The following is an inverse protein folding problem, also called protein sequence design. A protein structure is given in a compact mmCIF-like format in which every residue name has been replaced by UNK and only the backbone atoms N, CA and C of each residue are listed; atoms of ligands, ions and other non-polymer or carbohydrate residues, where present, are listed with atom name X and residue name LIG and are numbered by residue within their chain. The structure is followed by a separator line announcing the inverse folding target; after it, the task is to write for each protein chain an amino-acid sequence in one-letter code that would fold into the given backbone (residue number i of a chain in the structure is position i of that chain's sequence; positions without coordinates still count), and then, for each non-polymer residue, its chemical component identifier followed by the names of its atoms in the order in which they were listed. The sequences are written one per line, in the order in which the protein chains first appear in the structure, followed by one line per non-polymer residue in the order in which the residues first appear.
data_IF_944762620713
#
_entry.id   IF_944762620713
#
_cell.length_a   1.000
_cell.length_b   1.000
_cell.length_c   1.000
_cell.angle_alpha   90.00
_cell.angle_beta   90.00
_cell.angle_gamma   90.00
#
_symmetry.space_group_name_H-M   'P 1'
#
loop_
_entity.id
_entity.type
_entity.pdbx_description
1 polymer ?
#
# COMPACT_ATOMS: atom_id res chain seq x y z
N UNK A 1 7.65 13.79 -26.95
CA UNK A 1 9.03 13.93 -26.32
C UNK A 1 8.42 14.91 -24.95
N UNK A 2 9.51 14.78 -23.95
CA UNK A 2 9.49 15.58 -22.84
C UNK A 2 8.25 15.40 -22.05
N UNK A 3 8.07 13.64 -21.34
CA UNK A 3 7.57 13.10 -20.43
C UNK A 3 7.62 13.55 -19.11
N UNK A 4 8.98 13.47 -18.74
CA UNK A 4 9.38 14.01 -17.21
C UNK A 4 8.50 15.98 -16.79
N UNK A 5 8.46 16.59 -17.70
CA UNK A 5 8.23 17.71 -17.64
C UNK A 5 6.65 17.31 -17.43
N UNK A 6 5.99 16.69 -17.45
CA UNK A 6 4.39 16.47 -17.36
C UNK A 6 4.32 15.95 -15.71
N UNK A 7 5.28 15.49 -15.23
CA UNK A 7 5.44 14.73 -13.86
C UNK A 7 5.78 16.30 -13.12
N UNK A 8 7.22 16.75 -13.30
CA UNK A 8 7.77 17.10 -12.54
C UNK A 8 8.44 18.98 -13.29
N UNK A 9 8.53 19.45 -12.37
CA UNK A 9 8.86 20.89 -13.27
C UNK A 9 10.63 21.00 -13.21
N UNK A 10 10.71 20.40 -14.58
CA UNK A 10 12.36 20.29 -14.58
C UNK A 10 12.50 21.08 -15.94
N UNK A 11 13.57 21.34 -16.14
CA UNK A 11 14.57 22.12 -16.79
C UNK A 11 14.54 21.19 -18.58
N UNK A 12 14.44 21.46 -19.21
CA UNK A 12 14.06 20.76 -20.44
C UNK A 12 16.13 20.46 -20.91
N UNK A 13 15.99 18.90 -20.66
CA UNK A 13 16.94 18.15 -21.24
C UNK A 13 17.55 18.16 -22.56
N UNK A 14 17.26 18.90 -23.85
CA UNK A 14 17.32 19.02 -25.51
C UNK A 14 15.89 19.85 -26.03
N UNK A 15 16.56 20.51 -26.80
CA UNK A 15 16.11 21.61 -27.21
C UNK A 15 15.42 20.90 -28.98
N UNK A 16 14.34 21.04 -29.23
CA UNK A 16 13.64 19.94 -30.36
C UNK A 16 13.82 20.81 -31.09
N UNK A 17 14.11 21.05 -32.17
CA UNK A 17 14.06 21.20 -34.11
C UNK A 17 13.40 21.04 -34.95
N UNK A 18 12.33 21.13 -35.79
CA UNK A 18 11.64 20.59 -36.60
C UNK A 18 12.97 20.85 -38.31
N UNK A 19 12.88 19.37 -38.56
CA UNK A 19 13.59 19.44 -39.78
C UNK A 19 13.02 19.69 -41.14
N UNK A 20 11.63 19.57 -41.13
CA UNK A 20 10.73 19.89 -42.22
C UNK A 20 9.34 20.34 -41.19
N UNK A 21 8.43 20.92 -42.57
CA UNK A 21 7.17 21.42 -41.76
C UNK A 21 6.36 20.46 -41.27
N UNK A 22 5.99 20.24 -40.18
CA UNK A 22 4.97 19.57 -39.07
C UNK A 22 4.49 19.62 -37.96
N UNK A 23 3.64 19.10 -37.91
CA UNK A 23 2.42 19.27 -36.84
C UNK A 23 2.80 18.66 -35.55
N UNK A 24 2.27 18.77 -34.13
CA UNK A 24 2.65 18.70 -33.01
C UNK A 24 1.81 18.40 -32.45
N UNK A 25 1.05 17.35 -32.08
CA UNK A 25 0.25 17.78 -30.41
C UNK A 25 1.18 17.90 -29.25
N UNK A 26 0.50 18.64 -28.16
CA UNK A 26 0.91 19.17 -26.84
C UNK A 26 0.27 18.98 -25.95
N UNK A 27 0.69 18.40 -24.68
CA UNK A 27 -0.17 18.34 -23.57
C UNK A 27 0.51 19.09 -22.26
N UNK A 28 -0.14 20.15 -22.09
CA UNK A 28 0.31 20.87 -20.91
C UNK A 28 0.59 20.35 -19.26
N UNK A 29 1.28 20.53 -18.33
CA UNK A 29 1.83 19.45 -17.07
C UNK A 29 0.11 20.24 -16.32
N UNK A 30 -0.35 20.97 -16.43
CA UNK A 30 -1.24 21.28 -15.63
C UNK A 30 -3.07 20.50 -16.27
N UNK A 31 -3.21 20.89 -17.36
CA UNK A 31 -4.22 19.81 -17.83
C UNK A 31 -3.65 18.33 -17.73
N UNK A 32 -2.31 17.60 -17.61
CA UNK A 32 -2.00 16.14 -17.31
C UNK A 32 -2.38 15.63 -16.19
N UNK A 33 -1.61 16.65 -15.23
CA UNK A 33 -1.96 16.33 -13.98
C UNK A 33 -3.88 16.85 -13.76
N UNK A 34 -4.58 17.50 -13.79
CA UNK A 34 -5.85 17.51 -13.62
C UNK A 34 -6.14 16.07 -14.41
N UNK A 35 -6.01 15.77 -15.32
CA UNK A 35 -6.26 14.54 -16.05
C UNK A 35 -6.01 13.78 -15.15
N UNK A 36 -4.93 13.51 -14.60
CA UNK A 36 -4.18 12.46 -13.76
C UNK A 36 -5.22 12.06 -12.08
N UNK A 37 -5.58 13.40 -11.61
CA UNK A 37 -6.32 13.70 -10.69
C UNK A 37 -8.04 13.26 -10.45
N UNK A 38 -7.83 14.00 -11.85
CA UNK A 38 -9.58 13.33 -11.79
C UNK A 38 -9.94 11.78 -12.53
N UNK A 39 -8.67 11.27 -13.27
CA UNK A 39 -8.80 9.75 -13.40
C UNK A 39 -8.86 9.06 -11.86
N UNK A 40 -8.13 9.55 -10.53
CA UNK A 40 -8.36 9.13 -9.89
C UNK A 40 -9.49 9.60 -8.53
N UNK A 41 -10.21 10.52 -8.57
CA UNK A 41 -11.07 11.03 -7.92
C UNK A 41 -12.05 10.39 -8.72
N UNK A 42 -11.99 10.44 -10.17
CA UNK A 42 -13.30 9.43 -10.54
C UNK A 42 -13.59 7.86 -10.02
N UNK A 43 -11.95 7.31 -10.00
CA UNK A 43 -11.83 6.09 -9.67
C UNK A 43 -11.91 5.64 -7.95
N UNK A 44 -12.03 6.61 -7.73
CA UNK A 44 -12.37 6.87 -6.17
C UNK A 44 -14.09 6.96 -6.00
N UNK A 45 -14.16 7.65 -6.44
CA UNK A 45 -15.98 7.93 -6.77
C UNK A 45 -16.65 6.29 -7.08
N UNK A 46 -15.75 5.68 -8.30
CA UNK A 46 -16.27 4.20 -8.60
C UNK A 46 -16.20 3.34 -7.45
N UNK A 47 -15.31 3.51 -6.83
CA UNK A 47 -14.91 2.35 -5.64
C UNK A 47 -16.00 2.34 -4.36
N UNK A 48 -16.17 3.91 -4.45
CA UNK A 48 -17.26 4.00 -3.30
C UNK A 48 -18.88 3.57 -3.27
N UNK A 49 -19.07 3.56 -4.80
CA UNK A 49 -20.32 3.08 -5.06
C UNK A 49 -19.78 1.35 -5.10
N UNK A 50 -19.19 0.66 -5.34
CA UNK A 50 -18.74 -0.66 -5.25
C UNK A 50 -18.87 -0.84 -4.06
N UNK A 51 -18.47 -0.04 -2.95
CA UNK A 51 -18.43 -0.42 -1.42
C UNK A 51 -19.95 -0.10 -1.04
N UNK A 52 -20.20 0.58 -1.43
CA UNK A 52 -21.83 1.23 -0.76
C UNK A 52 -22.89 0.18 -1.00
N UNK A 53 -22.63 -0.96 -2.46
CA UNK A 53 -23.10 -2.11 -2.37
C UNK A 53 -23.12 -2.80 -1.28
N UNK A 54 -22.04 -2.83 -0.23
CA UNK A 54 -21.74 -4.17 0.18
C UNK A 54 -22.77 -4.34 1.61
N UNK A 55 -23.75 -4.60 1.67
CA UNK A 55 -24.32 -5.37 2.74
C UNK A 55 -24.39 -4.93 4.03
N UNK A 56 -22.94 -6.05 4.44
CA UNK A 56 -22.19 -5.88 5.87
C UNK A 56 -21.84 -4.71 6.22
N UNK A 57 -21.91 -3.74 5.03
CA UNK A 57 -20.77 -2.15 5.08
C UNK A 57 -22.12 -1.18 5.53
N UNK A 58 -23.09 -1.23 5.23
CA UNK A 58 -24.61 -0.42 5.05
C UNK A 58 -24.67 0.63 6.46
N UNK A 59 -23.80 -0.23 7.46
CA UNK A 59 -24.08 0.35 8.75
C UNK A 59 -22.85 1.71 9.24
N UNK A 60 -21.82 1.83 8.61
CA UNK A 60 -21.03 2.79 8.38
C UNK A 60 -21.36 4.27 8.00
N UNK A 61 -20.62 5.44 8.24
CA UNK A 61 -20.98 6.65 8.15
C UNK A 61 -20.03 6.78 6.50
N UNK A 62 -20.79 7.98 5.91
CA UNK A 62 -20.15 8.88 5.15
C UNK A 62 -18.43 8.76 4.94
N UNK A 63 -18.02 9.49 6.17
CA UNK A 63 -16.89 9.44 6.66
C UNK A 63 -16.18 8.35 6.52
N UNK A 64 -16.38 7.35 7.10
CA UNK A 64 -16.08 5.60 7.43
C UNK A 64 -15.96 5.11 6.56
N UNK A 65 -17.03 5.02 5.40
CA UNK A 65 -16.73 4.82 3.88
C UNK A 65 -15.72 5.20 3.52
N UNK A 66 -15.53 6.56 3.23
CA UNK A 66 -14.78 7.31 2.60
C UNK A 66 -13.21 7.20 2.99
N UNK A 67 -13.00 6.59 4.10
CA UNK A 67 -11.31 6.29 4.70
C UNK A 67 -11.62 4.77 4.34
N UNK A 68 -12.52 4.34 4.19
CA UNK A 68 -12.13 2.32 3.54
C UNK A 68 -11.92 2.85 2.05
N UNK A 69 -12.59 3.53 1.28
CA UNK A 69 -12.67 4.06 -0.13
C UNK A 69 -10.91 3.66 -0.79
N UNK A 70 -10.16 4.91 0.55
CA UNK A 70 -9.12 5.14 0.33
C UNK A 70 -8.41 4.25 0.49
N UNK A 71 -8.60 2.94 1.54
CA UNK A 71 -7.47 2.42 2.03
C UNK A 71 -7.94 0.58 0.74
N UNK A 72 -8.87 0.72 -0.13
CA UNK A 72 -9.10 -0.27 -1.19
C UNK A 72 -7.79 -0.41 -1.79
N UNK A 73 -7.46 -1.80 -2.19
CA UNK A 73 -6.39 -1.82 -3.21
C UNK A 73 -7.36 -2.97 -4.73
N UNK A 74 -6.34 -2.14 -5.67
CA UNK A 74 -7.23 -2.98 -6.87
C UNK A 74 -6.30 -4.01 -7.20
N UNK A 75 -6.26 -5.20 -7.06
CA UNK A 75 -5.72 -6.40 -7.63
C UNK A 75 -6.33 -6.39 -9.04
N UNK A 76 -5.07 -7.17 -9.83
CA UNK A 76 -6.04 -7.57 -11.59
C UNK A 76 -5.71 -9.29 -11.57
N UNK A 77 -5.98 -9.83 -11.74
CA UNK A 77 -5.80 -11.52 -11.85
C UNK A 77 -6.35 -12.18 -13.11
N UNK A 78 -5.34 -13.30 -13.70
CA UNK A 78 -6.13 -13.92 -15.33
C UNK A 78 -6.47 -15.22 -15.20
N UNK A 79 -6.81 -15.28 -16.21
CA UNK A 79 -7.56 -16.51 -16.12
C UNK A 79 -6.99 -17.96 -15.73
N UNK A 80 -7.75 -18.95 -14.68
CA UNK A 80 -7.01 -19.71 -13.51
C UNK A 80 -5.96 -19.27 -12.26
N UNK A 81 -6.05 -17.79 -12.08
CA UNK A 81 -5.36 -17.75 -11.18
C UNK A 81 -6.49 -17.79 -10.06
N UNK A 82 -6.32 -18.52 -8.96
CA UNK A 82 -6.88 -18.33 -7.86
C UNK A 82 -7.09 -17.07 -6.55
N UNK A 83 -7.84 -16.41 -6.39
CA UNK A 83 -7.96 -15.01 -5.81
C UNK A 83 -7.72 -15.58 -4.36
N UNK A 84 -9.19 -16.59 -3.90
CA UNK A 84 -8.49 -17.13 -2.48
C UNK A 84 -8.86 -18.69 -2.20
N UNK A 85 -8.06 -19.23 -1.60
CA UNK A 85 -8.13 -20.54 -1.88
C UNK A 85 -8.85 -21.38 -0.38
N UNK A 86 -9.91 -22.36 -0.74
CA UNK A 86 -10.77 -22.90 0.32
C UNK A 86 -9.84 -23.68 1.55
N UNK A 87 -10.54 -23.58 2.90
CA UNK A 87 -9.04 -24.07 3.86
C UNK A 87 -8.50 -23.18 4.39
N UNK A 88 -7.98 -22.24 3.81
CA UNK A 88 -6.81 -21.02 3.98
C UNK A 88 -6.85 -20.04 4.93
N UNK A 89 -6.40 -20.06 5.98
CA UNK A 89 -6.91 -18.83 6.65
C UNK A 89 -7.04 -17.66 6.50
N UNK A 90 -8.00 -16.52 6.41
CA UNK A 90 -8.75 -15.49 5.43
C UNK A 90 -8.29 -14.19 6.53
N UNK A 91 -8.15 -13.12 6.22
CA UNK A 91 -8.14 -11.86 6.61
C UNK A 91 -7.94 -10.72 5.66
N UNK A 92 -8.34 -11.80 4.31
CA UNK A 92 -9.11 -10.24 3.22
C UNK A 92 -10.03 -10.46 2.54
N UNK A 93 -11.16 -9.44 2.37
CA UNK A 93 -12.20 -9.06 1.78
C UNK A 93 -11.96 -8.82 0.21
N UNK A 94 -12.83 -9.75 -0.61
CA UNK A 94 -12.26 -8.96 -1.64
C UNK A 94 -14.04 -8.80 -2.39
N UNK A 95 -13.91 -7.36 -3.53
CA UNK A 95 -15.61 -7.13 -4.24
C UNK A 95 -14.59 -7.25 -5.90
N UNK A 96 -15.20 -7.94 -6.49
CA UNK A 96 -15.06 -7.99 -7.87
C UNK A 96 -16.21 -7.47 -8.68
N UNK A 97 -15.48 -6.71 -9.39
CA UNK A 97 -16.24 -5.29 -10.16
C UNK A 97 -16.04 -5.95 -11.70
N UNK A 98 -15.15 -6.39 -12.16
CA UNK A 98 -15.00 -6.94 -13.15
C UNK A 98 -14.59 -8.13 -13.28
N UNK A 99 -15.51 -8.70 -14.83
CA UNK A 99 -14.98 -10.27 -14.93
C UNK A 99 -15.78 -11.42 -14.06
N UNK A 100 -15.13 -12.39 -14.36
CA UNK A 100 -15.86 -13.84 -13.93
C UNK A 100 -15.18 -14.80 -13.11
N UNK A 101 -15.74 -15.42 -12.28
CA UNK A 101 -14.91 -16.51 -11.17
C UNK A 101 -15.75 -17.30 -10.78
N UNK A 102 -14.97 -18.88 -10.70
CA UNK A 102 -15.63 -19.54 -10.42
C UNK A 102 -15.53 -19.65 -8.75
N UNK A 103 -16.66 -20.27 -8.43
CA UNK A 103 -16.59 -20.30 -6.89
C UNK A 103 -16.53 -22.10 -6.60
N UNK A 104 -15.35 -22.91 -6.15
CA UNK A 104 -14.88 -23.96 -5.91
C UNK A 104 -15.18 -24.36 -4.21
N UNK A 105 -16.19 -25.75 -4.38
CA UNK A 105 -15.99 -26.04 -2.98
C UNK A 105 -15.94 -27.65 -2.71
N UNK A 106 -15.10 -28.31 -2.50
CA UNK A 106 -15.04 -29.44 -2.26
C UNK A 106 -14.98 -30.16 -3.63
N UNK A 107 -13.66 -29.39 -4.52
CA UNK A 107 -13.23 -29.46 -5.65
C UNK A 107 -14.28 -29.80 -6.93
N UNK A 108 -15.78 -29.36 -6.30
CA UNK A 108 -17.00 -29.12 -7.61
C UNK A 108 -17.01 -27.22 -7.75
N UNK A 109 -17.07 -27.19 -8.47
CA UNK A 109 -18.17 -25.76 -8.85
C UNK A 109 -19.00 -25.38 -8.41
N UNK A 110 -19.39 -24.59 -7.11
CA UNK A 110 -21.05 -24.69 -6.82
C UNK A 110 -21.22 -23.42 -7.20
N UNK A 111 -20.69 -22.59 -7.54
CA UNK A 111 -21.81 -21.33 -8.44
C UNK A 111 -20.60 -20.69 -9.36
N UNK A 112 -21.03 -19.70 -9.89
CA UNK A 112 -20.33 -18.96 -11.09
C UNK A 112 -20.98 -17.51 -10.91
N UNK A 113 -19.71 -16.59 -10.60
CA UNK A 113 -20.07 -14.63 -9.98
C UNK A 113 -19.52 -14.36 -11.47
N UNK A 114 -20.47 -13.27 -11.77
CA UNK A 114 -19.74 -12.55 -12.83
C UNK A 114 -20.21 -10.64 -12.68
N UNK A 115 -19.12 -10.19 -12.88
CA UNK A 115 -19.05 -8.57 -12.31
C UNK A 115 -19.05 -8.12 -13.85
N UNK A 116 -19.45 -7.13 -13.35
CA UNK A 116 -19.02 -5.90 -14.85
C UNK A 116 -19.27 -4.37 -14.43
N UNK A 117 -18.23 -4.05 -14.32
CA UNK A 117 -18.03 -2.50 -14.43
C UNK A 117 -19.05 -1.76 -15.13
N UNK A 118 -18.87 -1.95 -16.03
CA UNK A 118 -20.37 -0.97 -16.99
C UNK A 118 -21.29 -1.24 -16.52
N UNK A 119 -21.94 -2.24 -15.93
CA UNK A 119 -23.08 -2.49 -15.67
C UNK A 119 -22.91 -2.14 -13.87
N UNK A 120 -22.14 -1.62 -13.42
CA UNK A 120 -21.83 -1.42 -11.77
C UNK A 120 -22.45 -2.48 -11.01
N UNK A 121 -22.33 -3.94 -12.06
CA UNK A 121 -22.74 -5.09 -10.79
C UNK A 121 -21.07 -5.42 -10.21
N UNK A 122 -21.21 -5.81 -9.01
CA UNK A 122 -20.41 -6.46 -8.07
C UNK A 122 -20.60 -7.76 -6.84
N UNK A 123 -19.66 -7.84 -6.99
CA UNK A 123 -19.63 -8.91 -5.69
C UNK A 123 -18.66 -9.52 -4.81
N UNK A 124 -19.39 -9.31 -3.70
CA UNK A 124 -18.32 -9.93 -2.33
C UNK A 124 -17.88 -10.81 -2.00
N UNK A 125 -16.85 -11.74 -2.30
CA UNK A 125 -16.53 -12.41 -1.32
C UNK A 125 -15.40 -12.68 0.02
N UNK A 126 -15.29 -13.42 1.06
CA UNK A 126 -14.59 -13.09 2.21
C UNK A 126 -14.77 -12.89 3.23
N UNK A 127 -16.24 -12.17 3.19
CA UNK A 127 -16.68 -11.06 4.15
C UNK A 127 -16.60 -11.79 5.57
N UNK A 128 -16.73 -13.38 5.67
CA UNK A 128 -17.15 -14.11 6.83
C UNK A 128 -15.71 -14.08 7.37
N UNK A 129 -14.34 -13.88 6.53
CA UNK A 129 -12.74 -13.92 7.02
C UNK A 129 -12.66 -12.91 7.46
N UNK A 130 -13.40 -11.66 6.91
CA UNK A 130 -13.33 -10.26 8.21
C UNK A 130 -13.64 -10.76 9.42
N UNK A 131 -15.28 -10.96 8.93
CA UNK A 131 -16.12 -11.16 10.96
C UNK A 131 -15.88 -12.08 11.61
N UNK A 132 -15.33 -13.22 11.29
CA UNK A 132 -15.61 -14.52 12.16
C UNK A 132 -14.26 -15.44 12.66
N UNK A 133 -12.85 -14.59 11.76
CA UNK A 133 -11.90 -15.12 11.83
C UNK A 133 -11.73 -16.76 11.55
N UNK A 134 -12.93 -17.08 10.43
CA UNK A 134 -13.16 -18.56 9.88
C UNK A 134 -12.30 -18.63 8.38
N UNK A 135 -11.45 -20.09 8.02
CA UNK A 135 -10.95 -19.99 6.93
C UNK A 135 -11.65 -20.24 6.25
N UNK A 136 -11.22 -19.85 4.45
CA UNK A 136 -12.22 -19.80 3.71
C UNK A 136 -12.46 -20.99 3.22
N UNK A 137 -14.03 -20.76 3.41
CA UNK A 137 -15.34 -21.83 3.05
C UNK A 137 -15.13 -22.35 1.33
N UNK A 138 -14.49 -21.49 1.01
CA UNK A 138 -14.70 -22.12 -0.93
C UNK A 138 -13.24 -21.54 -1.78
N UNK A 139 -12.44 -21.86 -2.36
CA UNK A 139 -11.83 -21.56 -3.38
C UNK A 139 -12.52 -20.34 -4.84
N UNK A 140 -11.71 -19.21 -5.11
CA UNK A 140 -12.60 -18.24 -5.81
C UNK A 140 -11.25 -18.58 -6.70
N UNK A 141 -11.92 -18.90 -8.24
CA UNK A 141 -10.85 -19.05 -9.27
C UNK A 141 -11.35 -18.28 -10.75
N UNK A 142 -10.58 -17.87 -11.39
CA UNK A 142 -11.01 -16.30 -12.19
C UNK A 142 -11.02 -17.62 -13.71
N UNK A 143 -12.45 -17.12 -14.20
CA UNK A 143 -13.06 -18.25 -14.91
C UNK A 143 -12.59 -16.95 -16.20
N UNK A 144 -12.92 -15.70 -16.39
CA UNK A 144 -12.58 -15.30 -17.51
C UNK A 144 -11.19 -15.20 -18.20
N UNK A 145 -10.90 -14.07 -19.19
CA UNK A 145 -9.95 -13.93 -19.62
C UNK A 145 -8.70 -13.36 -18.10
N UNK A 146 -9.74 -11.96 -17.91
CA UNK A 146 -8.95 -11.25 -16.58
C UNK A 146 -10.55 -10.74 -15.58
N UNK A 147 -9.75 -10.69 -14.57
CA UNK A 147 -10.81 -10.58 -13.17
C UNK A 147 -9.82 -9.17 -12.66
N UNK A 148 -10.94 -8.38 -11.78
CA UNK A 148 -10.01 -7.13 -11.28
C UNK A 148 -10.98 -7.06 -10.08
N UNK A 149 -10.40 -6.61 -8.88
CA UNK A 149 -10.86 -7.08 -7.38
C UNK A 149 -10.36 -5.62 -7.10
N UNK A 150 -11.45 -5.09 -6.26
CA UNK A 150 -10.78 -3.99 -4.96
C UNK A 150 -10.97 -5.08 -3.49
N UNK A 151 -9.82 -4.83 -2.80
CA UNK A 151 -9.33 -5.76 -1.46
C UNK A 151 -8.62 -4.89 -0.45
N UNK A 152 -9.30 -5.34 0.84
CA UNK A 152 -9.65 -4.98 1.96
C UNK A 152 -9.11 -5.54 2.98
N UNK A 153 -8.02 -5.82 3.58
CA UNK A 153 -7.71 -7.03 5.04
C UNK A 153 -8.70 -6.35 6.21
N UNK A 154 -8.35 -6.91 7.09
CA UNK A 154 -8.86 -6.58 8.56
C UNK A 154 -7.86 -5.96 9.18
N UNK A 155 -7.09 -5.75 9.09
CA UNK A 155 -6.24 -5.11 9.73
C UNK A 155 -6.27 -3.30 9.45
N UNK A 156 -6.34 -3.90 8.37
CA UNK A 156 -6.37 -2.06 7.70
C UNK A 156 -7.94 -1.56 7.92
N UNK A 157 -8.66 -2.89 7.98
CA UNK A 157 -10.17 -2.37 8.40
C UNK A 157 -10.34 -1.77 9.80
N UNK A 158 -9.97 -2.34 10.51
CA UNK A 158 -10.08 -2.16 12.20
C UNK A 158 -9.15 -1.21 12.65
N UNK A 159 -7.87 -0.92 12.14
CA UNK A 159 -7.05 0.28 11.87
C UNK A 159 -8.30 1.82 11.47
N UNK A 160 -9.04 1.37 11.05
CA UNK A 160 -10.18 2.44 9.95
C UNK A 160 -11.25 2.87 10.83
N UNK A 161 -11.84 1.65 11.05
CA UNK A 161 -12.90 1.74 11.78
C UNK A 161 -12.98 1.24 12.94
N UNK A 162 -12.02 0.53 13.40
CA UNK A 162 -12.13 -0.25 15.18
C UNK A 162 -12.68 -1.77 14.74
N UNK A 163 -12.84 -2.84 16.05
CA UNK A 163 -13.47 -3.88 15.30
C UNK A 163 -14.19 -4.35 14.99
N UNK A 164 -14.52 -4.68 13.57
CA UNK A 164 -16.09 -4.65 12.85
C UNK A 164 -17.21 -5.25 14.41
N UNK A 165 -16.61 -6.16 14.84
CA UNK A 165 -18.03 -6.68 16.20
C UNK A 165 -18.64 -5.46 16.49
N UNK A 166 -17.51 -4.37 17.03
CA UNK A 166 -18.61 -3.06 17.87
C UNK A 166 -19.08 -2.15 17.00
N UNK A 167 -18.88 -2.28 15.71
CA UNK A 167 -19.37 -1.48 14.49
C UNK A 167 -21.07 -2.48 14.47
N UNK A 168 -21.19 -3.17 14.04
CA UNK A 168 -21.83 -4.60 14.00
C UNK A 168 -23.02 -4.67 15.43
N UNK A 169 -21.96 -4.87 16.42
CA UNK A 169 -23.08 -5.00 17.73
C UNK A 169 -24.14 -3.48 17.94
N UNK A 170 -23.81 -2.66 17.49
CA UNK A 170 -24.07 -1.27 17.86
C UNK A 170 -25.14 -0.92 17.09
N UNK A 171 -25.64 -1.88 16.01
CA UNK A 171 -27.38 -1.74 15.90
C UNK A 171 -28.24 -3.34 16.35
N UNK A 172 -27.30 -3.73 17.52
CA UNK A 172 -28.79 -4.37 18.42
C UNK A 172 -29.13 -3.15 18.94
N UNK A 173 -28.45 -2.14 20.04
CA UNK A 173 -28.72 -1.33 20.78
C UNK A 173 -29.05 0.28 20.29
N UNK A 174 -29.90 0.57 19.63
CA UNK A 174 -30.36 1.74 19.18
C UNK A 174 -30.98 2.93 20.05
N UNK A 175 -30.04 3.56 20.32
CA UNK A 175 -30.32 4.81 21.31
C UNK A 175 -28.98 5.64 21.38
N UNK A 176 -29.30 6.81 20.69
CA UNK A 176 -28.24 7.79 20.45
C UNK A 176 -27.57 8.47 21.74
N UNK A 177 -26.03 9.35 20.53
CA UNK A 177 -25.59 9.35 21.20
C UNK A 177 -24.07 8.56 21.46
N UNK A 178 -22.95 8.72 20.79
CA UNK A 178 -21.44 8.01 20.56
C UNK A 178 -20.67 9.16 20.99
N UNK A 179 -19.95 9.57 22.39
CA UNK A 179 -18.42 10.31 22.42
C UNK A 179 -17.23 9.58 21.98
N UNK A 180 -16.19 10.51 21.44
CA UNK A 180 -14.97 10.08 20.70
C UNK A 180 -13.95 9.58 21.86
N UNK A 181 -13.40 8.20 21.82
CA UNK A 181 -12.68 7.65 22.85
C UNK A 181 -11.11 7.57 21.84
N UNK A 182 -10.34 8.93 22.21
CA UNK A 182 -8.65 8.73 22.59
C UNK A 182 -7.99 9.20 23.55
N UNK A 183 -7.12 8.45 24.10
CA UNK A 183 -6.62 8.83 25.20
C UNK A 183 -5.85 7.92 26.04
N UNK A 184 -4.35 7.48 26.33
CA UNK A 184 -3.61 7.22 27.25
C UNK A 184 -2.93 6.24 27.35
N UNK A 185 -1.12 6.55 26.51
CA UNK A 185 -0.02 7.03 27.65
C UNK A 185 0.40 6.50 28.19
N UNK A 186 1.89 6.21 28.01
CA UNK A 186 3.14 6.32 28.51
C UNK A 186 4.44 6.14 27.59
N UNK A 187 5.50 7.04 28.12
CA UNK A 187 6.53 7.33 27.39
C UNK A 187 7.89 6.82 28.24
N UNK A 188 8.64 6.13 27.73
CA UNK A 188 10.52 6.55 28.30
C UNK A 188 11.24 6.51 27.04
N UNK A 189 12.59 6.85 27.16
CA UNK A 189 13.76 7.82 26.76
C UNK A 189 14.67 6.81 26.50
N UNK A 190 15.46 6.57 25.27
CA UNK A 190 16.94 6.10 25.40
C UNK A 190 17.25 6.39 23.77
N UNK A 191 18.37 6.98 23.77
CA UNK A 191 19.54 7.41 23.05
C UNK A 191 19.71 6.92 21.40
N UNK A 192 20.24 7.33 20.03
CA UNK A 192 20.64 7.57 19.22
C UNK A 192 21.33 5.46 19.19
N UNK A 193 21.16 4.32 18.78
CA UNK A 193 21.94 3.18 18.77
C UNK A 193 22.82 3.44 17.58
N UNK A 194 24.13 2.73 17.45
CA UNK A 194 24.92 2.94 16.77
C UNK A 194 24.67 1.56 15.44
N UNK A 195 24.95 1.74 14.42
CA UNK A 195 25.10 1.12 13.17
C UNK A 195 25.35 -0.42 13.72
N UNK A 196 24.42 -1.48 13.07
CA UNK A 196 24.43 -2.60 13.22
C UNK A 196 26.18 -3.78 13.13
N UNK A 197 26.80 -4.12 13.54
CA UNK A 197 27.37 -5.10 13.69
C UNK A 197 27.22 -6.06 13.07
N UNK A 198 28.49 -6.89 12.15
CA UNK A 198 28.01 -7.92 11.17
C UNK A 198 26.96 -8.51 11.36
N UNK A 199 25.48 -8.06 10.83
CA UNK A 199 24.21 -9.01 11.30
C UNK A 199 24.50 -10.29 10.87
N UNK A 200 23.76 -11.61 11.44
CA UNK A 200 24.31 -12.68 11.36
C UNK A 200 22.94 -12.94 10.16
N UNK A 201 22.94 -13.47 9.05
CA UNK A 201 22.41 -14.08 8.07
C UNK A 201 20.71 -14.16 8.64
N UNK A 202 19.71 -13.41 8.20
CA UNK A 202 18.13 -13.58 8.54
C UNK A 202 17.73 -14.64 8.17
N UNK A 203 17.20 -15.94 8.36
CA UNK A 203 16.61 -16.35 7.75
C UNK A 203 14.97 -16.71 7.33
N UNK A 204 14.30 -16.15 6.18
CA UNK A 204 12.88 -16.21 6.18
C UNK A 204 12.15 -17.48 6.88
N UNK A 205 12.95 -18.21 6.97
CA UNK A 205 11.45 -19.69 7.39
C UNK A 205 11.51 -19.25 9.37
N UNK A 206 12.96 -18.12 9.95
CA UNK A 206 12.83 -17.63 11.37
C UNK A 206 11.80 -16.03 11.51
N UNK A 207 11.33 -16.02 10.28
CA UNK A 207 10.54 -14.63 10.48
C UNK A 207 8.84 -15.22 10.82
N UNK A 208 8.09 -14.50 11.61
CA UNK A 208 6.55 -15.00 11.29
C UNK A 208 6.06 -13.58 11.45
N UNK A 209 4.73 -13.78 10.25
CA UNK A 209 4.45 -12.48 10.08
C UNK A 209 3.58 -12.16 11.45
N UNK A 210 3.33 -10.82 11.57
CA UNK A 210 2.28 -10.19 12.47
C UNK A 210 0.53 -9.36 11.99
N UNK A 211 1.31 -8.79 10.89
CA UNK A 211 0.26 -8.20 9.44
C UNK A 211 0.66 -7.22 8.82
N UNK A 212 0.01 -6.30 8.06
CA UNK A 212 -0.03 -5.62 7.17
C UNK A 212 -0.14 -4.17 7.26
N UNK A 213 1.64 -3.58 6.94
CA UNK A 213 2.13 -2.21 7.44
C UNK A 213 1.48 -0.76 6.12
N UNK A 214 1.48 -0.93 4.73
CA UNK A 214 1.17 -0.96 4.23
C UNK A 214 1.50 -1.53 2.26
N UNK A 215 0.47 -1.15 1.48
CA UNK A 215 0.43 -1.35 0.30
C UNK A 215 0.76 -0.39 -1.23
N UNK A 216 2.13 -1.11 -1.27
CA UNK A 216 2.70 0.02 -2.79
C UNK A 216 2.02 -0.57 -3.99
N UNK A 217 2.85 -0.23 -5.19
CA UNK A 217 2.12 -0.61 -6.74
C UNK A 217 3.01 -1.27 -7.06
N UNK A 218 3.45 -2.13 -6.11
CA UNK A 218 4.43 -3.63 -7.02
C UNK A 218 4.12 -4.70 -5.56
N UNK A 219 3.17 -4.38 -4.75
CA UNK A 219 2.56 -5.48 -3.53
C UNK A 219 2.57 -4.88 -2.18
N UNK A 220 2.13 -5.77 -1.25
CA UNK A 220 2.30 -5.45 0.20
C UNK A 220 3.84 -5.13 0.96
N UNK A 221 3.40 -4.60 2.05
CA UNK A 221 4.36 -4.41 2.68
C UNK A 221 3.98 -5.05 4.42
N UNK A 222 4.26 -6.23 4.88
CA UNK A 222 3.91 -7.15 6.18
C UNK A 222 5.23 -6.38 7.23
N UNK A 223 4.82 -6.31 8.20
CA UNK A 223 5.23 -6.79 9.89
C UNK A 223 6.18 -8.20 10.06
N UNK A 224 6.92 -8.40 9.99
CA UNK A 224 7.07 -9.69 10.63
C UNK A 224 8.31 -9.61 11.82
N UNK A 225 8.03 -10.82 12.67
CA UNK A 225 8.53 -10.67 13.83
C UNK A 225 9.72 -11.58 13.64
N UNK A 226 11.06 -11.76 14.44
CA UNK A 226 11.96 -12.93 14.07
C UNK A 226 11.59 -13.51 15.69
N UNK A 227 11.63 -14.73 15.09
CA UNK A 227 11.09 -16.16 16.18
C UNK A 227 11.65 -15.80 17.49
N UNK A 228 13.07 -15.97 17.64
CA UNK A 228 13.63 -15.97 19.10
C UNK A 228 14.71 -14.70 19.19
N UNK A 229 14.80 -13.91 18.67
CA UNK A 229 15.39 -12.14 19.03
C UNK A 229 13.92 -11.40 19.91
N UNK A 230 13.05 -11.96 18.76
CA UNK A 230 11.56 -10.99 18.74
C UNK A 230 12.08 -9.50 18.52
N UNK A 231 12.80 -9.00 17.22
CA UNK A 231 12.95 -7.85 16.80
C UNK A 231 11.93 -8.14 15.43
N UNK A 232 11.71 -7.05 15.16
CA UNK A 232 10.51 -6.35 14.08
C UNK A 232 11.32 -6.20 12.53
N UNK A 233 10.73 -6.28 11.66
CA UNK A 233 11.35 -6.11 10.63
C UNK A 233 9.77 -5.76 9.48
N UNK A 234 10.15 -5.27 8.25
CA UNK A 234 9.08 -4.80 7.27
C UNK A 234 9.64 -5.61 6.44
N UNK A 235 8.87 -6.74 5.89
CA UNK A 235 8.78 -7.40 4.59
C UNK A 235 8.44 -6.83 3.49
N UNK A 236 9.14 -6.37 2.14
CA UNK A 236 8.32 -6.10 0.79
C UNK A 236 8.02 -6.91 -0.04
N UNK A 237 7.26 -7.54 -0.43
CA UNK A 237 6.84 -8.29 -1.71
C UNK A 237 6.40 -7.86 -2.85
N UNK A 238 7.51 -8.35 -3.72
CA UNK A 238 7.42 -7.81 -5.09
C UNK A 238 6.73 -9.40 -6.22
N UNK A 239 5.70 -8.89 -7.08
CA UNK A 239 5.41 -10.00 -8.04
C UNK A 239 6.54 -10.28 -9.24
N UNK A 240 7.09 -11.40 -9.12
CA UNK A 240 7.85 -11.57 -10.32
C UNK A 240 7.28 -11.66 -11.64
N UNK A 241 5.92 -11.91 -12.07
CA UNK A 241 5.48 -12.27 -13.20
C UNK A 241 4.86 -10.69 -13.10
N UNK A 242 4.76 -9.30 -12.37
CA UNK A 242 3.85 -7.97 -12.18
C UNK A 242 5.49 -7.58 -12.89
N UNK A 243 6.08 -7.49 -12.21
CA UNK A 243 7.79 -7.07 -12.75
C UNK A 243 8.14 -7.00 -14.31
N UNK A 244 7.92 -8.63 -14.63
CA UNK A 244 8.13 -8.76 -16.07
C UNK A 244 6.82 -8.15 -16.86
N UNK A 245 5.54 -8.21 -16.81
CA UNK A 245 4.78 -7.78 -17.50
C UNK A 245 5.18 -6.36 -17.83
N UNK A 246 5.40 -5.31 -16.39
CA UNK A 246 5.62 -3.75 -16.43
C UNK A 246 6.62 -3.49 -17.01
N UNK A 247 7.69 -4.18 -17.17
CA UNK A 247 9.32 -4.28 -17.33
C UNK A 247 10.11 -3.41 -16.51
N UNK A 248 9.69 -3.57 -15.47
CA UNK A 248 10.42 -2.89 -14.15
C UNK A 248 11.53 -3.62 -13.19
N UNK A 249 12.05 -4.83 -14.09
CA UNK A 249 13.27 -5.14 -13.47
C UNK A 249 14.25 -4.71 -13.05
N UNK A 250 14.90 -3.52 -14.09
CA UNK A 250 15.82 -2.32 -13.73
C UNK A 250 15.71 -1.96 -12.45
N UNK A 251 14.28 -1.35 -12.53
CA UNK A 251 13.94 -0.58 -11.30
C UNK A 251 14.38 -1.03 -10.21
N UNK A 252 13.89 -2.67 -9.71
CA UNK A 252 13.57 -3.03 -8.26
C UNK A 252 15.16 -3.52 -8.40
N UNK A 253 16.22 -3.93 -9.32
CA UNK A 253 17.59 -3.80 -9.28
C UNK A 253 17.88 -2.69 -8.65
N UNK A 254 17.66 -1.85 -9.16
CA UNK A 254 18.41 -0.29 -9.02
C UNK A 254 17.80 0.00 -7.26
N UNK A 255 16.83 -0.30 -7.26
CA UNK A 255 15.91 -0.24 -5.68
C UNK A 255 17.05 -1.07 -4.55
N UNK A 256 17.10 -2.61 -4.89
CA UNK A 256 18.11 -2.98 -4.03
C UNK A 256 19.45 -2.26 -3.80
N UNK A 257 19.76 -2.43 -5.19
CA UNK A 257 21.46 -1.78 -5.19
C UNK A 257 21.45 -0.73 -3.93
N UNK A 258 20.87 0.79 -4.25
CA UNK A 258 20.72 1.45 -3.79
C UNK A 258 20.39 1.64 -2.34
N UNK A 259 19.54 0.62 -1.38
CA UNK A 259 19.40 0.49 -0.20
C UNK A 259 20.81 -0.53 0.20
N UNK A 260 21.41 -1.43 -0.69
CA UNK A 260 22.58 -1.93 -0.09
C UNK A 260 23.73 -1.00 0.24
N UNK A 261 23.52 -0.16 -0.82
CA UNK A 261 24.67 0.78 -0.75
C UNK A 261 24.21 2.53 0.24
N UNK A 262 23.30 2.21 1.22
CA UNK A 262 22.95 3.45 1.48
C UNK A 262 22.37 3.00 3.53
N UNK A 263 23.60 3.59 4.40
CA UNK A 263 23.19 2.95 5.79
C UNK A 263 23.39 4.56 6.45
N UNK A 264 21.98 4.81 6.59
CA UNK A 264 21.39 5.81 7.16
C UNK A 264 20.67 6.27 8.01
N UNK A 265 20.76 6.65 9.33
CA UNK A 265 19.49 6.79 10.37
C UNK A 265 18.41 7.46 9.60
N UNK A 266 18.39 8.10 8.10
CA UNK A 266 17.17 9.26 8.06
C UNK A 266 16.80 7.87 6.71
N UNK A 267 17.28 7.02 6.10
CA UNK A 267 17.04 6.28 4.97
C UNK A 267 16.15 4.92 5.77
N UNK A 268 15.20 4.20 5.21
CA UNK A 268 14.74 2.56 5.21
C UNK A 268 16.03 2.02 5.06
N UNK A 269 16.68 1.57 6.34
CA UNK A 269 17.55 -0.06 6.02
C UNK A 269 17.14 -1.05 5.21
N UNK A 270 17.68 -2.02 4.26
CA UNK A 270 17.58 -3.20 4.36
C UNK A 270 18.92 -3.98 4.42
N UNK A 271 18.02 -5.12 4.83
CA UNK A 271 18.50 -6.41 6.07
C UNK A 271 18.71 -7.07 5.07
N UNK A 272 17.90 -8.03 4.16
CA UNK A 272 18.00 -9.19 3.72
C UNK A 272 17.22 -9.06 2.24
N UNK A 273 17.54 -9.77 1.33
CA UNK A 273 16.91 -10.30 0.38
C UNK A 273 16.38 -11.84 0.21
N UNK A 274 15.15 -11.63 -0.35
CA UNK A 274 14.52 -13.88 -0.37
C UNK A 274 14.04 -13.63 -1.82
N UNK A 275 14.56 -14.90 -2.29
CA UNK A 275 13.79 -15.11 -3.88
C UNK A 275 13.03 -16.21 -3.62
N UNK A 276 11.76 -16.14 -3.65
CA UNK A 276 10.93 -17.11 -3.88
C UNK A 276 10.16 -17.58 -5.02
N UNK A 277 9.43 -18.83 -5.59
CA UNK A 277 9.16 -19.06 -6.72
C UNK A 277 8.70 -17.73 -7.82
N UNK A 278 7.66 -17.14 -7.15
CA UNK A 278 6.79 -16.36 -7.84
C UNK A 278 7.04 -14.68 -6.91
N UNK A 279 8.62 -14.56 -6.10
CA UNK A 279 7.95 -13.02 -5.43
C UNK A 279 9.34 -13.15 -5.00
N UNK A 280 9.70 -11.77 -5.17
CA UNK A 280 11.12 -11.66 -4.63
C UNK A 280 10.81 -10.52 -3.24
N UNK A 281 11.56 -10.65 -1.97
CA UNK A 281 10.80 -9.93 -0.86
C UNK A 281 12.48 -9.42 -0.75
N UNK A 282 12.51 -8.00 0.04
CA UNK A 282 13.12 -7.19 0.63
C UNK A 282 12.77 -7.03 1.99
N UNK A 283 13.43 -7.32 2.71
CA UNK A 283 13.31 -7.69 4.49
C UNK A 283 14.10 -6.26 4.83
N UNK A 284 13.49 -5.17 5.75
CA UNK A 284 13.71 -3.79 5.55
C UNK A 284 13.27 -3.14 7.34
N UNK A 285 14.34 -2.30 7.73
CA UNK A 285 13.59 -1.48 8.65
C UNK A 285 12.62 -1.23 9.05
N UNK A 286 11.40 -1.15 9.88
CA UNK A 286 9.97 -1.37 10.35
C UNK A 286 9.87 0.49 10.68
N UNK A 287 9.07 1.45 9.78
CA UNK A 287 8.75 2.53 10.04
C UNK A 287 7.78 2.42 10.95
N UNK A 288 7.07 2.64 12.29
CA UNK A 288 5.75 2.05 12.70
C UNK A 288 4.94 3.59 12.90
N UNK A 289 5.56 4.84 12.78
CA UNK A 289 4.93 6.11 13.21
C UNK A 289 3.84 5.86 11.02
N UNK A 290 3.86 5.50 10.34
CA UNK A 290 3.37 5.83 9.62
C UNK A 290 3.73 6.74 8.86
N UNK A 291 2.73 7.19 7.65
CA UNK A 291 3.57 8.29 6.70
C UNK A 291 3.04 10.53 7.51
N UNK A 292 4.33 10.68 6.90
CA UNK A 292 4.64 12.08 7.23
C UNK A 292 3.51 12.61 6.55
N UNK A 293 2.71 12.15 5.37
CA UNK A 293 1.85 12.92 4.69
C UNK A 293 0.44 13.09 5.59
N UNK A 294 0.27 11.40 6.18
CA UNK A 294 -0.78 10.99 7.09
C UNK A 294 -0.82 12.17 8.24
N UNK A 295 0.34 11.80 8.85
CA UNK A 295 0.77 12.52 10.32
C UNK A 295 0.41 14.04 10.09
N UNK A 296 0.30 14.56 8.76
CA UNK A 296 0.33 16.08 9.36
C UNK A 296 -1.07 16.26 8.72
N UNK A 297 -1.97 15.69 7.87
CA UNK A 297 -3.30 15.65 7.92
C UNK A 297 -4.24 15.77 9.30
N UNK A 298 -3.47 14.15 9.79
CA UNK A 298 -4.41 13.60 11.51
C UNK A 298 -4.35 15.14 12.03
N UNK A 299 -3.52 15.26 12.41
CA UNK A 299 -2.73 16.66 13.79
C UNK A 299 -2.76 17.83 13.01
N UNK A 300 -3.08 18.37 12.08
CA UNK A 300 -3.21 19.41 11.92
C UNK A 300 -2.09 20.42 11.15
N UNK A 301 -0.96 19.60 10.99
CA UNK A 301 0.55 20.31 11.25
C UNK A 301 0.61 21.79 10.00
N UNK A 302 -0.27 21.32 8.97
CA UNK A 302 -0.49 22.37 8.16
C UNK A 302 0.32 24.03 8.77
N UNK A 303 1.10 24.66 7.87
CA UNK A 303 1.54 25.60 8.16
C UNK A 303 2.63 26.24 9.67
N UNK A 304 2.73 24.93 10.30
CA UNK A 304 3.30 24.62 11.37
C UNK A 304 4.56 24.80 11.17
N UNK A 305 5.40 25.75 11.18
CA UNK A 305 7.01 26.24 10.95
C UNK A 305 8.06 25.16 11.64
N UNK A 306 7.26 24.90 13.37
CA UNK A 306 8.24 24.33 14.13
C UNK A 306 8.48 22.62 13.63
N UNK A 307 7.08 21.80 13.00
CA UNK A 307 7.07 20.66 12.59
C UNK A 307 7.71 20.98 11.15
N UNK A 308 7.71 21.75 10.09
CA UNK A 308 7.95 21.81 8.48
C UNK A 308 9.77 21.62 8.78
N UNK A 309 10.32 23.08 9.68
CA UNK A 309 11.12 22.88 9.90
C UNK A 309 12.29 21.21 10.61
N UNK A 310 11.22 20.62 11.18
CA UNK A 310 12.24 19.56 12.24
C UNK A 310 11.90 18.56 10.95
N UNK A 311 10.93 18.17 10.02
CA UNK A 311 11.24 17.08 9.04
C UNK A 311 11.71 17.66 8.50
N UNK A 312 11.97 18.53 7.55
CA UNK A 312 12.40 18.96 6.30
C UNK A 312 14.25 19.15 6.66
N UNK A 313 14.82 19.07 7.91
CA UNK A 313 15.93 18.97 8.50
C UNK A 313 16.55 17.66 8.10
N UNK A 314 15.31 16.47 9.00
CA UNK A 314 15.50 15.20 8.57
C UNK A 314 15.64 14.88 7.00
N UNK A 315 14.89 15.20 6.35
CA UNK A 315 14.93 15.13 4.62
C UNK A 315 16.12 15.46 4.40
N UNK A 316 16.63 16.47 5.01
CA UNK A 316 18.12 17.14 3.57
C UNK A 316 19.07 16.01 4.62
N UNK A 317 19.46 15.77 5.86
CA UNK A 317 20.36 14.76 5.93
C UNK A 317 20.30 13.62 5.43
N UNK A 318 18.90 12.62 4.75
CA UNK A 318 18.67 11.81 4.08
C UNK A 318 19.16 11.95 2.78
N UNK A 319 19.46 13.36 1.99
CA UNK A 319 19.76 13.66 0.90
C UNK A 319 20.90 13.75 0.54
N UNK A 320 21.36 14.42 1.58
CA UNK A 320 23.25 14.37 1.93
C UNK A 320 23.94 12.79 1.70
N UNK A 321 23.27 12.40 2.48
CA UNK A 321 23.78 11.10 2.65
C UNK A 321 23.69 10.31 1.60
N UNK A 322 22.26 10.77 0.17
CA UNK A 322 22.63 9.78 -1.03
C UNK A 322 23.07 10.53 -2.11
N UNK A 323 23.52 11.86 -1.69
CA UNK A 323 24.25 12.76 -2.79
C UNK A 323 25.89 12.28 -2.63
N UNK A 324 26.53 12.70 -1.50
CA UNK A 324 27.67 11.56 -1.14
C UNK A 324 27.89 10.30 -1.75
N UNK A 325 27.09 9.66 -2.88
CA UNK A 325 26.77 8.60 -3.26
C UNK A 325 26.45 8.63 -4.76
N UNK A 326 26.79 10.03 -5.26
CA UNK A 326 26.15 9.99 -6.40
C UNK A 326 24.28 9.98 -6.79
N UNK A 327 23.56 9.35 -5.66
CA UNK A 327 22.47 9.06 -6.05
C UNK A 327 21.26 10.26 -6.16
N UNK A 328 20.45 10.62 -6.95
CA UNK A 328 19.48 11.78 -6.85
C UNK A 328 18.55 10.82 -6.13
N UNK A 329 17.69 11.43 -5.86
CA UNK A 329 16.31 10.66 -5.67
C UNK A 329 15.60 11.69 -5.99
N UNK A 330 14.61 11.40 -7.31
CA UNK A 330 13.61 11.53 -7.74
C UNK A 330 11.93 12.30 -7.26
N UNK A 331 12.13 11.29 -6.17
CA UNK A 331 10.48 11.25 -6.32
C UNK A 331 10.01 11.91 -4.31
N UNK A 332 10.58 12.93 -4.36
CA UNK A 332 10.17 13.11 -2.94
C UNK A 332 8.79 13.83 -2.77
N UNK A 333 8.42 13.37 -2.22
CA UNK A 333 7.05 13.78 -1.59
C UNK A 333 6.30 13.11 -0.03
N UNK A 334 5.71 13.77 0.83
CA UNK A 334 5.51 12.98 1.88
C UNK A 334 5.07 12.17 2.06
N UNK A 335 4.60 11.56 1.31
CA UNK A 335 4.20 9.99 1.24
C UNK A 335 5.01 9.25 1.38
N UNK A 336 6.39 9.75 0.95
CA UNK A 336 7.57 8.46 0.87
C UNK A 336 8.50 8.67 1.98
N UNK A 337 7.77 9.85 2.84
CA UNK A 337 8.56 9.95 4.28
C UNK A 337 7.69 9.49 5.29
N UNK A 338 8.27 8.08 5.94
CA UNK A 338 7.50 7.51 6.68
C UNK A 338 8.21 7.73 8.22
N UNK A 339 7.69 7.47 9.17
CA UNK A 339 8.09 7.83 10.14
C UNK A 339 8.17 6.62 11.08
N UNK A 340 9.63 6.66 12.08
CA UNK A 340 9.89 5.91 13.45
C UNK A 340 9.19 6.37 14.37
N UNK A 341 8.49 4.80 15.24
CA UNK A 341 7.79 5.24 16.89
C UNK A 341 8.40 6.33 17.45
N UNK A 342 9.23 6.80 17.37
CA UNK A 342 9.71 8.01 18.12
C UNK A 342 9.49 9.43 17.15
N UNK A 343 8.64 9.31 15.78
CA UNK A 343 8.83 10.06 14.81
C UNK A 343 9.29 10.52 14.04
N UNK A 344 10.90 10.62 14.29
CA UNK A 344 12.24 10.94 12.99
C UNK A 344 11.39 9.71 12.04
N UNK A 345 12.16 11.30 10.91
CA UNK A 345 11.54 10.82 9.40
C UNK A 345 12.66 9.20 8.97
N UNK A 346 12.42 8.50 7.99
CA UNK A 346 13.23 7.99 7.60
C UNK A 346 12.40 7.96 5.82
N UNK A 347 12.90 8.40 4.66
CA UNK A 347 13.32 7.92 3.60
C UNK A 347 12.86 6.56 3.31
N UNK A 348 11.82 6.14 1.89
CA UNK A 348 11.70 5.45 1.71
C UNK A 348 11.66 5.10 0.52
N UNK A 349 11.41 3.83 -0.45
CA UNK A 349 11.05 4.06 -1.82
C UNK A 349 11.92 4.45 -2.69
N UNK A 350 13.10 3.62 -2.93
CA UNK A 350 14.26 3.84 -3.90
C UNK A 350 14.14 3.36 -5.58
N UNK A 351 13.15 2.93 -5.95
CA UNK A 351 12.68 2.86 -6.92
C UNK A 351 13.14 3.48 -8.41
#
# INVERSE_FOLDING_TARGET
FGELALLYLAPRAASVKAIKDSQVWVIDRTNFKEIMMKVSDDKLKEYRKYLAQVNTLSSLLEEELDALTKALVEMHFKKDEEIVVQGEPGNTFYILYDGEVDVIKDAAIVSKVKADMNKHVSHVFGEGALLKNESRAATIKVASATAKTLVLDRDSFDLLLGPLADILNAKALEGNSRPSMVGRGSASAGAPTPPPKSRDHILRKDLTRIGLLGCGGFGAVELYEHRDTKECYAMKSLSKGYIMKTNMQASVMNEKNILLMTSSPFVIALYETYNGMQTLYFLMEPAMGGELYATYNRKGFHGSHKHAKYYVAGTCFAFEHLHERRIIYRDLKPENLLLTEKGHIKLTDMG
#
